data_IF_508580296271
#
_entry.id   IF_508580296271
#
_cell.length_a   1.000
_cell.length_b   1.000
_cell.length_c   1.000
_cell.angle_alpha   90.00
_cell.angle_beta   90.00
_cell.angle_gamma   90.00
#
_symmetry.space_group_name_H-M   'P 1'
#
loop_
_entity.id
_entity.type
_entity.pdbx_description
1 polymer ?
#
# COMPACT_ATOMS: atom_id res chain seq x y z
N UNK A 1 11.94 -3.99 -19.68
CA UNK A 1 10.90 -2.76 -20.24
C UNK A 1 10.93 -2.44 -18.01
N UNK A 2 11.06 -1.94 -17.65
CA UNK A 2 11.03 -1.36 -16.28
C UNK A 2 9.44 -0.78 -16.09
N UNK A 3 9.26 -1.71 -14.82
CA UNK A 3 8.03 -1.72 -14.41
C UNK A 3 8.41 -1.27 -12.58
N UNK A 4 7.34 -0.80 -12.15
CA UNK A 4 7.35 -0.65 -10.84
C UNK A 4 6.21 -0.85 -9.89
N UNK A 5 6.89 -1.76 -8.85
CA UNK A 5 5.87 -2.70 -7.99
C UNK A 5 5.93 -2.26 -6.86
N UNK A 6 4.16 -2.09 -6.58
CA UNK A 6 4.10 -1.41 -4.96
C UNK A 6 3.86 -1.98 -4.22
N UNK A 7 4.67 -2.60 -3.36
CA UNK A 7 4.47 -3.36 -1.70
C UNK A 7 3.99 -3.13 -0.83
N UNK A 8 3.53 -3.58 -0.06
CA UNK A 8 3.25 -3.13 1.56
C UNK A 8 3.44 -4.20 2.30
N UNK A 9 4.22 -3.81 3.26
CA UNK A 9 5.07 -5.16 3.74
C UNK A 9 4.12 -5.60 5.64
N UNK A 10 3.33 -4.40 5.51
CA UNK A 10 2.25 -4.40 6.91
C UNK A 10 3.30 -3.06 8.00
N UNK A 11 4.13 -2.24 7.25
CA UNK A 11 4.79 -1.16 8.13
C UNK A 11 3.94 -0.27 8.27
N UNK A 12 3.74 0.04 9.91
CA UNK A 12 3.30 1.34 9.81
C UNK A 12 3.84 2.60 10.01
N UNK A 13 3.10 4.14 10.04
CA UNK A 13 4.05 5.03 10.55
C UNK A 13 4.22 5.18 11.94
N UNK A 14 5.29 5.89 12.86
CA UNK A 14 5.13 5.98 14.01
C UNK A 14 3.43 6.41 15.28
N UNK A 15 2.97 5.57 15.86
CA UNK A 15 1.88 5.91 16.60
C UNK A 15 0.71 6.16 15.92
N UNK A 16 0.58 4.97 14.98
CA UNK A 16 -0.35 4.41 13.47
C UNK A 16 -1.25 3.30 14.31
N UNK A 17 -2.31 3.66 14.83
CA UNK A 17 -3.31 2.12 14.88
C UNK A 17 -3.26 1.43 13.34
N UNK A 18 -3.06 0.26 13.55
CA UNK A 18 -3.74 -0.50 12.42
C UNK A 18 -5.10 -0.51 11.89
N UNK A 19 -6.47 -0.51 12.76
CA UNK A 19 -7.26 -0.43 12.21
C UNK A 19 -7.86 1.02 11.82
N UNK A 20 -7.40 1.86 12.17
CA UNK A 20 -7.28 3.66 11.86
C UNK A 20 -6.99 3.65 10.44
N UNK A 21 -5.63 2.89 10.36
CA UNK A 21 -5.01 3.18 8.90
C UNK A 21 -5.73 1.63 8.07
N UNK A 22 -6.28 0.89 8.42
CA UNK A 22 -7.26 -0.32 7.47
C UNK A 22 -8.71 0.90 7.24
N UNK A 23 -9.28 1.49 8.52
CA UNK A 23 -10.53 2.46 7.94
C UNK A 23 -9.73 3.97 6.87
N UNK A 24 -8.81 4.00 6.76
CA UNK A 24 -8.35 5.05 5.82
C UNK A 24 -7.96 4.48 4.44
N UNK A 25 -7.15 3.36 4.52
CA UNK A 25 -7.00 2.80 3.58
C UNK A 25 -8.21 2.51 2.98
N UNK A 26 -9.48 1.78 3.24
CA UNK A 26 -10.64 1.44 2.76
C UNK A 26 -11.06 2.18 2.10
N UNK A 27 -11.32 3.94 2.61
CA UNK A 27 -12.29 4.91 2.14
C UNK A 27 -11.40 5.33 1.37
N UNK A 28 -10.28 5.43 1.34
CA UNK A 28 -9.20 5.74 -0.13
C UNK A 28 -9.38 5.25 -1.29
N UNK A 29 -9.04 3.74 -1.07
CA UNK A 29 -9.49 2.96 -2.45
C UNK A 29 -11.12 2.03 -2.20
N UNK A 30 -11.80 2.79 -1.88
CA UNK A 30 -13.09 2.04 -1.95
C UNK A 30 -13.38 0.86 -1.68
N UNK A 31 -12.70 0.02 -1.05
CA UNK A 31 -12.92 -1.51 -0.68
C UNK A 31 -13.26 -1.54 0.67
N UNK A 32 -13.65 -2.59 1.07
CA UNK A 32 -14.55 -2.64 2.77
C UNK A 32 -13.41 -3.14 3.32
N UNK A 33 -13.69 -2.79 4.88
CA UNK A 33 -12.09 -3.22 5.88
C UNK A 33 -12.12 -4.65 6.03
N UNK A 34 -13.03 -5.18 6.21
CA UNK A 34 -13.27 -6.73 5.77
C UNK A 34 -12.71 -7.70 4.46
N UNK A 35 -12.87 -6.95 3.32
CA UNK A 35 -11.70 -7.49 2.63
C UNK A 35 -10.25 -7.07 2.52
N UNK A 36 -9.94 -5.86 2.60
CA UNK A 36 -8.97 -5.29 3.23
C UNK A 36 -7.92 -5.73 4.24
N UNK A 37 -8.17 -5.91 5.57
CA UNK A 37 -7.77 -6.65 6.94
C UNK A 37 -7.08 -7.85 5.93
N UNK A 38 -7.60 -9.41 5.32
CA UNK A 38 -6.94 -10.42 5.51
C UNK A 38 -6.02 -10.54 4.00
N UNK A 39 -5.73 -9.29 3.28
CA UNK A 39 -4.86 -8.81 1.98
C UNK A 39 -3.51 -8.28 2.96
N UNK A 40 -3.89 -7.29 3.53
CA UNK A 40 -2.69 -6.00 3.61
C UNK A 40 -1.93 -7.12 5.26
N UNK A 41 -2.89 -7.06 6.24
CA UNK A 41 -2.47 -7.23 7.27
C UNK A 41 -2.18 -9.39 7.63
N UNK A 42 -1.98 -9.50 6.41
CA UNK A 42 -1.88 -11.06 6.54
C UNK A 42 -0.50 -12.20 6.81
N UNK A 43 0.50 -11.14 7.52
CA UNK A 43 2.05 -11.36 7.79
C UNK A 43 2.75 -11.75 6.29
N UNK A 44 2.19 -11.70 5.29
CA UNK A 44 2.86 -11.42 3.79
C UNK A 44 3.27 -10.27 3.21
N UNK A 45 3.94 -9.83 2.51
CA UNK A 45 3.74 -8.73 1.72
C UNK A 45 2.90 -8.57 0.46
N UNK A 46 1.95 -7.52 0.43
CA UNK A 46 0.41 -7.51 0.07
C UNK A 46 1.24 -6.81 -1.46
N UNK A 47 1.20 -7.45 -2.60
CA UNK A 47 1.64 -6.81 -4.02
C UNK A 47 0.20 -5.83 -4.49
N UNK A 48 0.02 -4.27 -4.12
CA UNK A 48 -0.77 -3.70 -4.09
C UNK A 48 -1.24 -3.01 -5.58
N UNK A 49 0.08 -2.56 -6.67
CA UNK A 49 0.10 -2.54 -7.68
C UNK A 49 1.41 -2.76 -8.49
N UNK A 50 0.59 -2.96 -9.79
CA UNK A 50 1.09 -2.71 -11.20
C UNK A 50 1.56 -1.50 -11.79
N UNK A 51 2.67 -0.80 -12.21
CA UNK A 51 2.45 0.73 -12.87
C UNK A 51 4.01 0.48 -13.60
N UNK A 52 3.79 1.18 -14.49
CA UNK A 52 5.05 1.58 -15.93
C UNK A 52 5.86 3.11 -15.50
N UNK A 53 4.67 4.20 -14.93
CA UNK A 53 5.64 5.52 -14.81
C UNK A 53 5.29 5.51 -13.23
N UNK A 54 7.30 6.22 -12.85
CA UNK A 54 7.39 5.93 -11.51
C UNK A 54 6.28 7.30 -10.71
N UNK A 55 5.66 8.31 -11.21
CA UNK A 55 5.36 9.64 -10.87
C UNK A 55 3.60 9.01 -10.05
N UNK A 56 3.24 7.87 -11.24
CA UNK A 56 2.30 6.94 -10.58
C UNK A 56 2.63 6.21 -9.26
N UNK A 57 3.39 5.50 -9.11
CA UNK A 57 3.94 4.77 -7.92
C UNK A 57 3.84 5.86 -6.67
N UNK A 58 4.40 7.00 -7.02
CA UNK A 58 4.52 8.10 -5.75
C UNK A 58 3.38 8.68 -5.48
N UNK A 59 2.30 8.49 -6.18
CA UNK A 59 1.38 9.03 -5.89
C UNK A 59 0.35 8.17 -4.87
N UNK A 60 1.18 6.86 -4.85
CA UNK A 60 0.39 5.70 -4.31
C UNK A 60 1.26 5.45 -3.03
N UNK A 61 2.15 5.86 -2.70
CA UNK A 61 3.35 6.06 -1.78
C UNK A 61 2.86 7.20 -0.60
N UNK A 62 2.29 8.11 -1.48
CA UNK A 62 1.22 9.47 -0.85
C UNK A 62 0.13 8.80 -0.23
N UNK A 63 -0.54 8.02 -0.97
CA UNK A 63 -2.06 7.60 -0.30
C UNK A 63 -1.76 6.97 0.86
N UNK A 64 -1.12 5.65 0.77
CA UNK A 64 -0.68 4.98 1.70
C UNK A 64 -0.17 5.77 3.15
N UNK A 65 1.32 6.94 2.86
CA UNK A 65 1.73 7.72 4.00
C UNK A 65 0.62 8.37 4.63
N UNK A 66 -0.58 8.96 4.08
CA UNK A 66 -1.48 9.84 4.40
C UNK A 66 -2.32 8.87 5.28
N UNK A 67 -2.63 7.51 5.00
CA UNK A 67 -3.67 6.63 5.94
C UNK A 67 -2.92 5.89 7.38
N UNK A 68 -1.26 6.30 7.39
CA UNK A 68 0.14 6.04 8.37
C UNK A 68 0.37 4.40 8.25
N UNK A 69 0.65 4.13 6.55
CA UNK A 69 1.24 3.18 5.98
C UNK A 69 2.32 3.42 5.32
N UNK A 70 3.33 2.69 5.23
CA UNK A 70 5.08 2.89 4.26
C UNK A 70 4.34 1.97 3.38
N UNK A 71 4.54 2.43 2.05
CA UNK A 71 4.37 1.75 0.88
C UNK A 71 5.95 1.98 -0.23
N UNK A 72 6.25 0.45 -0.54
CA UNK A 72 7.46 0.20 -0.96
C UNK A 72 7.40 0.16 -2.13
N UNK A 73 8.08 1.18 -3.16
CA UNK A 73 8.51 0.86 -4.44
C UNK A 73 9.68 0.34 -4.86
N UNK A 74 9.12 -0.90 -6.08
CA UNK A 74 10.23 -2.16 -6.44
C UNK A 74 10.44 -1.60 -8.08
N UNK A 75 11.35 -2.00 -8.17
CA UNK A 75 11.82 -1.79 -9.75
C UNK A 75 11.57 -3.23 -10.22
N UNK A 76 11.19 -3.52 -11.20
CA UNK A 76 10.79 -4.76 -11.52
C UNK A 76 11.26 -4.91 -13.47
N UNK A 77 12.26 -5.74 -13.89
CA UNK A 77 13.46 -5.07 -14.76
C UNK A 77 12.44 -6.66 -15.43
N UNK A 78 11.09 -6.75 -16.34
CA UNK A 78 10.92 -7.64 -17.77
C UNK A 78 11.39 -7.58 -18.89
#
# INVERSE_FOLDING_TARGET
>A
MIRYRLVFYGDLLPDVDRERCLQSLSATFGHSVERMRPFLFSGRPAIIKTVRQYDTAERFVDAFAKAGAVLHIEEVRG
#
